data_IF_171917342460
#
_entry.id   IF_171917342460
#
_cell.length_a   1.000
_cell.length_b   1.000
_cell.length_c   1.000
_cell.angle_alpha   90.00
_cell.angle_beta   90.00
_cell.angle_gamma   90.00
#
_symmetry.space_group_name_H-M   'P 1'
#
loop_
_entity.id
_entity.type
_entity.pdbx_description
1 polymer ?
#
# COMPACT_ATOMS: atom_id res chain seq x y z
N UNK A 1 -4.28 29.39 51.54
CA UNK A 1 -5.18 30.71 50.32
C UNK A 1 -5.11 29.19 49.31
N UNK A 2 -6.51 28.90 49.09
CA UNK A 2 -6.42 27.65 48.21
C UNK A 2 -6.33 28.34 46.65
N UNK A 3 -5.82 27.69 45.71
CA UNK A 3 -6.18 27.60 44.35
C UNK A 3 -6.31 26.70 43.55
N UNK A 4 -7.45 26.25 43.33
CA UNK A 4 -7.44 25.24 42.13
C UNK A 4 -7.37 25.70 40.80
N UNK A 5 -6.96 24.86 39.98
CA UNK A 5 -7.29 24.88 38.58
C UNK A 5 -7.46 23.85 37.69
N UNK A 6 -8.81 23.69 37.56
CA UNK A 6 -9.10 22.70 37.23
C UNK A 6 -8.58 21.65 35.70
N UNK A 7 -8.74 20.85 35.28
CA UNK A 7 -8.54 19.59 34.97
C UNK A 7 -9.54 20.10 33.49
N UNK A 8 -9.06 20.10 32.20
CA UNK A 8 -9.86 19.94 31.74
C UNK A 8 -9.67 18.69 30.14
N UNK A 9 -9.90 17.85 30.85
CA UNK A 9 -9.77 16.63 30.21
C UNK A 9 -10.90 16.93 28.59
N UNK A 10 -10.34 16.99 27.15
CA UNK A 10 -11.24 17.21 26.25
C UNK A 10 -11.59 15.94 25.58
N UNK A 11 -12.53 15.01 25.71
CA UNK A 11 -13.02 14.14 25.43
C UNK A 11 -12.66 13.80 23.72
N UNK A 12 -12.11 13.56 23.30
CA UNK A 12 -12.25 13.05 21.79
C UNK A 12 -13.02 12.29 21.27
N UNK A 13 -14.45 12.17 21.31
CA UNK A 13 -15.69 11.60 20.89
C UNK A 13 -15.25 11.12 19.41
N UNK A 14 -14.75 10.06 19.43
CA UNK A 14 -14.76 9.09 17.69
C UNK A 14 -16.49 8.50 17.43
N UNK A 15 -16.56 9.40 16.64
CA UNK A 15 -18.26 9.56 16.07
C UNK A 15 -17.77 8.30 15.06
N UNK A 16 -17.53 6.74 15.00
CA UNK A 16 -18.10 6.00 14.14
C UNK A 16 -19.56 6.24 13.40
N UNK A 17 -19.29 6.93 12.15
CA UNK A 17 -20.21 6.85 11.44
C UNK A 17 -20.79 5.35 11.46
N UNK A 18 -22.03 4.47 11.98
CA UNK A 18 -22.47 3.63 11.44
C UNK A 18 -23.59 3.79 9.76
N UNK A 19 -23.11 3.47 9.10
CA UNK A 19 -23.32 3.46 7.95
C UNK A 19 -24.72 2.89 7.76
N UNK A 20 -26.00 3.47 7.76
CA UNK A 20 -27.45 3.57 8.02
C UNK A 20 -27.81 2.49 6.93
N UNK A 21 -27.99 1.38 6.72
CA UNK A 21 -28.58 0.50 5.24
C UNK A 21 -29.43 1.33 4.75
N UNK A 22 -28.83 2.36 3.74
CA UNK A 22 -29.10 2.74 2.29
C UNK A 22 -29.41 1.26 1.38
N UNK A 23 -30.87 0.55 1.18
CA UNK A 23 -30.41 -0.21 -0.20
C UNK A 23 -29.21 -0.47 -1.30
N UNK A 24 -28.61 -1.42 -1.76
CA UNK A 24 -27.37 -1.27 -2.13
C UNK A 24 -27.84 -0.27 -3.37
N UNK A 25 -26.91 0.81 -3.85
CA UNK A 25 -27.19 1.40 -5.20
C UNK A 25 -27.23 0.26 -6.16
N UNK A 26 -28.24 0.12 -7.39
CA UNK A 26 -27.77 -1.12 -8.32
C UNK A 26 -26.60 -0.60 -9.24
N UNK A 27 -26.05 -2.45 -9.10
CA UNK A 27 -24.59 -2.64 -9.51
C UNK A 27 -24.55 -1.64 -10.50
N UNK A 28 -23.52 -0.79 -10.41
CA UNK A 28 -23.35 -0.26 -11.87
C UNK A 28 -22.74 -0.98 -12.94
N UNK A 29 -22.97 -0.99 -14.21
CA UNK A 29 -22.29 -1.92 -14.98
C UNK A 29 -21.96 -1.19 -16.05
N UNK A 30 -21.25 -1.27 -17.26
CA UNK A 30 -20.70 -1.18 -18.34
C UNK A 30 -21.32 -2.03 -19.61
N UNK A 31 -22.76 -1.63 -20.39
CA UNK A 31 -22.52 -2.55 -21.58
C UNK A 31 -21.69 -2.61 -22.91
N UNK A 32 -21.00 -4.00 -23.02
CA UNK A 32 -19.99 -3.52 -24.62
C UNK A 32 -20.79 -4.14 -25.28
N UNK A 33 -20.61 -3.71 -26.71
CA UNK A 33 -21.47 -4.57 -27.63
C UNK A 33 -20.11 -5.20 -28.82
N UNK A 34 -19.68 -6.33 -28.70
CA UNK A 34 -18.21 -6.33 -29.76
C UNK A 34 -19.20 -6.86 -31.02
N UNK A 35 -18.83 -5.70 -31.63
CA UNK A 35 -19.18 -5.49 -33.79
C UNK A 35 -18.82 -6.64 -34.39
N UNK A 36 -17.44 -7.60 -34.05
CA UNK A 36 -17.14 -8.69 -34.56
C UNK A 36 -18.30 -9.87 -34.39
N UNK A 37 -19.22 -9.48 -33.31
CA UNK A 37 -19.64 -10.81 -33.49
C UNK A 37 -21.16 -10.61 -32.71
N UNK A 38 -21.58 -9.03 -32.90
CA UNK A 38 -22.86 -8.67 -32.49
C UNK A 38 -23.39 -8.98 -31.07
N UNK A 39 -22.55 -9.07 -30.60
CA UNK A 39 -23.03 -10.20 -28.64
C UNK A 39 -22.84 -8.40 -28.03
N UNK A 40 -23.44 -8.76 -27.18
CA UNK A 40 -23.37 -7.45 -25.61
C UNK A 40 -23.14 -8.20 -24.57
N UNK A 41 -21.95 -7.55 -23.71
CA UNK A 41 -21.84 -7.79 -22.44
C UNK A 41 -21.86 -7.34 -21.48
N UNK A 42 -22.57 -7.14 -20.22
CA UNK A 42 -22.04 -6.46 -19.33
C UNK A 42 -20.91 -6.87 -17.97
N UNK A 43 -20.12 -5.75 -17.72
CA UNK A 43 -19.29 -5.71 -17.20
C UNK A 43 -19.29 -4.84 -15.71
N UNK A 44 -19.48 -5.44 -14.80
CA UNK A 44 -19.61 -5.00 -13.89
C UNK A 44 -18.13 -3.38 -13.26
N UNK A 45 -18.89 -2.25 -12.64
CA UNK A 45 -18.27 -1.34 -12.57
C UNK A 45 -17.93 -1.23 -10.70
N UNK A 46 -16.88 -0.80 -10.47
CA UNK A 46 -16.61 -1.34 -8.94
C UNK A 46 -15.82 0.08 -8.62
N UNK A 47 -15.93 1.06 -7.81
CA UNK A 47 -15.30 2.36 -7.23
C UNK A 47 -14.61 3.05 -8.69
N UNK A 48 -15.44 3.35 -9.98
CA UNK A 48 -14.60 3.68 -11.04
C UNK A 48 -14.06 2.74 -11.93
N UNK A 49 -13.57 1.43 -11.75
CA UNK A 49 -13.31 0.76 -12.53
C UNK A 49 -13.65 -0.56 -12.78
N UNK A 50 -13.03 -1.09 -13.77
CA UNK A 50 -13.45 -2.43 -14.75
C UNK A 50 -12.56 -3.23 -14.47
N UNK A 51 -12.61 -4.58 -14.24
CA UNK A 51 -11.75 -5.52 -13.56
C UNK A 51 -11.02 -5.95 -15.32
N UNK A 52 -9.92 -6.03 -15.60
CA UNK A 52 -9.32 -6.38 -16.83
C UNK A 52 -9.52 -7.93 -17.11
N UNK A 53 -10.19 -8.52 -16.21
CA UNK A 53 -10.22 -10.48 -16.79
C UNK A 53 -11.52 -10.26 -17.34
N UNK A 54 -12.52 -9.15 -16.19
CA UNK A 54 -14.12 -9.49 -16.96
C UNK A 54 -14.10 -9.53 -19.02
N UNK A 55 -12.91 -8.48 -19.58
CA UNK A 55 -13.02 -8.41 -21.17
C UNK A 55 -12.58 -9.63 -21.40
N UNK A 56 -11.73 -10.92 -20.74
CA UNK A 56 -12.01 -12.19 -21.20
C UNK A 56 -13.22 -12.67 -21.83
N UNK A 57 -14.32 -12.43 -21.18
CA UNK A 57 -15.34 -12.96 -21.85
C UNK A 57 -15.81 -12.68 -23.16
N UNK A 58 -15.27 -11.47 -23.88
CA UNK A 58 -15.29 -11.18 -25.11
C UNK A 58 -14.57 -12.34 -26.07
N UNK A 59 -15.33 -12.78 -26.65
CA UNK A 59 -14.48 -13.52 -27.82
C UNK A 59 -15.00 -13.63 -29.13
N UNK A 60 -14.21 -14.17 -30.06
CA UNK A 60 -14.86 -14.21 -31.52
C UNK A 60 -15.75 -15.61 -31.74
N UNK A 61 -14.97 -16.57 -30.58
CA UNK A 61 -15.36 -18.09 -30.62
C UNK A 61 -14.62 -18.44 -29.69
N UNK A 62 -14.88 -20.02 -29.90
CA UNK A 62 -14.43 -21.11 -28.65
C UNK A 62 -12.58 -20.98 -28.40
N UNK A 63 -12.11 -20.64 -29.61
CA UNK A 63 -10.73 -20.83 -29.23
C UNK A 63 -10.02 -19.77 -29.19
N UNK A 64 -10.93 -18.70 -29.09
CA UNK A 64 -10.47 -17.46 -28.75
C UNK A 64 -10.01 -16.95 -27.16
N UNK A 65 -8.87 -16.86 -27.01
CA UNK A 65 -8.11 -16.11 -25.68
C UNK A 65 -9.40 -15.40 -24.79
N UNK A 66 -9.77 -14.18 -25.69
CA UNK A 66 -10.53 -13.25 -24.88
C UNK A 66 -9.71 -11.86 -24.99
N UNK A 67 -10.82 -10.74 -24.95
CA UNK A 67 -10.06 -9.70 -24.98
C UNK A 67 -8.78 -9.39 -23.91
N UNK A 68 -7.92 -8.68 -24.31
CA UNK A 68 -6.82 -7.95 -23.06
C UNK A 68 -6.96 -6.44 -22.73
N UNK A 69 -6.53 -6.05 -22.19
CA UNK A 69 -6.40 -4.16 -21.99
C UNK A 69 -4.95 -4.15 -22.95
N UNK A 70 -4.45 -3.23 -23.43
CA UNK A 70 -3.03 -2.64 -23.70
C UNK A 70 -2.88 -1.59 -23.09
N UNK A 71 -2.17 -1.56 -22.51
CA UNK A 71 -1.81 -0.58 -21.27
C UNK A 71 -0.29 -0.27 -21.03
N UNK A 72 0.37 -0.02 -21.93
CA UNK A 72 2.11 0.13 -22.24
C UNK A 72 2.50 0.64 -21.18
N UNK A 73 1.89 1.79 -20.55
CA UNK A 73 2.48 2.89 -19.69
C UNK A 73 1.58 2.76 -18.48
N UNK A 74 1.14 2.06 -18.35
CA UNK A 74 0.00 2.32 -16.95
C UNK A 74 -1.04 3.20 -16.77
N UNK A 75 -1.06 4.00 -17.68
CA UNK A 75 -1.39 5.62 -18.12
C UNK A 75 -3.31 5.45 -17.29
N UNK A 76 -3.32 4.16 -17.94
CA UNK A 76 -4.86 4.20 -17.27
C UNK A 76 -5.61 2.79 -16.39
N UNK A 77 -4.65 2.64 -16.00
CA UNK A 77 -4.71 1.19 -15.25
C UNK A 77 -4.55 1.30 -13.77
N UNK A 78 -5.52 0.51 -12.74
CA UNK A 78 -5.40 0.83 -11.38
C UNK A 78 -4.88 -0.70 -11.30
N UNK A 79 -3.55 -0.65 -10.67
CA UNK A 79 -2.85 -2.03 -10.37
C UNK A 79 -3.46 -2.99 -9.03
N UNK A 80 -3.76 -1.59 -8.40
CA UNK A 80 -4.01 -2.36 -7.03
C UNK A 80 -5.00 -1.35 -6.34
N UNK A 81 -5.44 -1.88 -4.88
CA UNK A 81 -6.33 -1.23 -4.17
C UNK A 81 -5.29 -0.79 -2.78
N UNK A 82 -5.20 -0.01 -2.12
CA UNK A 82 -4.25 0.60 -1.07
C UNK A 82 -5.02 1.43 -0.21
N UNK A 83 -5.06 0.68 1.49
CA UNK A 83 -6.07 1.47 2.46
C UNK A 83 -4.99 2.37 2.98
N UNK A 84 -3.22 2.53 2.53
CA UNK A 84 -1.96 2.85 3.06
C UNK A 84 -2.05 4.32 2.43
N UNK A 85 -2.22 4.73 1.81
CA UNK A 85 -1.97 6.32 1.03
C UNK A 85 -2.92 7.01 0.49
N UNK A 86 -3.24 7.79 0.42
CA UNK A 86 -4.42 9.01 -0.59
C UNK A 86 -3.15 10.18 -0.66
N UNK A 87 -3.64 10.02 -2.35
CA UNK A 87 -2.93 11.37 -2.78
C UNK A 87 -3.57 11.94 -3.96
N UNK A 88 -4.00 13.48 -3.44
CA UNK A 88 -4.60 14.14 -4.56
C UNK A 88 -3.70 15.17 -5.29
N UNK A 89 -2.87 14.98 -6.22
CA UNK A 89 -1.51 15.66 -6.61
C UNK A 89 -2.44 17.52 -7.38
N UNK A 90 -3.81 17.16 -7.55
CA UNK A 90 -4.69 18.55 -7.71
C UNK A 90 -4.78 19.73 -7.02
N UNK A 91 -4.90 19.15 -5.69
CA UNK A 91 -5.37 19.91 -4.67
C UNK A 91 -4.32 19.90 -3.39
N UNK A 92 -2.99 19.36 -3.84
CA UNK A 92 -1.72 19.09 -3.10
C UNK A 92 -1.94 18.29 -1.68
N UNK A 93 -3.00 17.16 -1.48
CA UNK A 93 -3.02 16.84 -0.81
C UNK A 93 -2.13 15.41 -0.13
N UNK A 94 -1.74 14.71 0.65
CA UNK A 94 -1.02 13.85 0.86
C UNK A 94 -1.27 12.82 2.15
N UNK A 95 -1.85 11.90 2.24
CA UNK A 95 -2.32 11.25 3.59
C UNK A 95 -1.44 10.09 3.78
N UNK A 96 -1.46 9.77 4.98
CA UNK A 96 -0.77 8.10 5.13
C UNK A 96 -1.93 7.35 6.32
N UNK A 97 -2.24 6.36 6.13
CA UNK A 97 -3.18 5.51 7.00
C UNK A 97 -4.53 7.37 7.50
N UNK A 98 -5.18 7.69 6.86
CA UNK A 98 -6.24 9.24 7.26
C UNK A 98 -5.73 10.28 7.90
N UNK A 99 -3.82 9.98 8.25
CA UNK A 99 -2.85 11.15 9.06
C UNK A 99 -2.56 12.19 7.56
N UNK A 100 -2.90 13.67 7.82
CA UNK A 100 -1.95 14.24 6.79
C UNK A 100 -0.42 14.22 6.78
N UNK A 101 0.31 14.18 6.17
CA UNK A 101 1.53 14.43 6.20
C UNK A 101 2.38 15.62 6.51
N UNK A 102 1.53 17.08 6.68
CA UNK A 102 2.34 17.93 7.84
C UNK A 102 2.48 17.45 8.89
N UNK A 103 1.44 17.07 9.69
CA UNK A 103 1.11 16.64 10.88
C UNK A 103 2.35 15.58 11.31
N UNK A 104 2.63 14.11 10.32
CA UNK A 104 3.24 13.64 10.59
C UNK A 104 4.94 13.88 10.51
N UNK A 105 4.92 14.75 9.62
CA UNK A 105 6.61 15.30 9.62
C UNK A 105 6.59 16.56 11.15
N UNK A 106 5.90 16.96 11.33
CA UNK A 106 5.81 17.83 12.33
C UNK A 106 6.28 17.18 13.64
N UNK A 107 5.54 15.98 13.75
CA UNK A 107 5.15 15.48 15.25
C UNK A 107 5.60 13.81 14.94
N UNK A 108 6.06 13.33 14.30
CA UNK A 108 6.03 11.60 14.29
C UNK A 108 7.79 11.65 14.19
N UNK A 109 7.93 10.38 14.49
CA UNK A 109 9.80 10.31 14.16
C UNK A 109 9.24 9.24 13.13
N UNK A 110 10.56 8.70 12.22
CA UNK A 110 10.66 7.73 11.54
C UNK A 110 9.94 6.78 11.70
N UNK A 111 10.48 6.25 12.87
CA UNK A 111 10.04 4.80 13.56
C UNK A 111 8.78 4.83 13.74
N UNK A 112 7.83 5.73 14.13
CA UNK A 112 6.55 6.15 14.31
C UNK A 112 5.93 6.40 12.78
N UNK A 113 6.13 6.66 11.86
CA UNK A 113 5.16 6.56 11.04
C UNK A 113 5.31 5.26 9.99
N UNK A 114 6.73 4.26 10.18
CA UNK A 114 7.14 3.27 9.93
C UNK A 114 6.03 2.34 10.56
N UNK A 115 5.83 2.82 11.60
CA UNK A 115 4.88 1.69 12.77
C UNK A 115 3.61 1.69 11.90
N UNK A 116 3.08 3.16 11.95
CA UNK A 116 2.15 3.34 11.18
C UNK A 116 1.46 2.67 9.85
N UNK A 117 2.55 2.74 8.79
CA UNK A 117 2.25 2.48 7.59
C UNK A 117 2.29 0.48 7.62
N UNK A 118 2.86 -0.52 8.53
CA UNK A 118 2.79 -1.62 8.70
C UNK A 118 1.35 -1.99 9.16
N UNK A 119 1.33 -1.50 10.31
CA UNK A 119 0.52 -1.77 11.56
C UNK A 119 -0.64 -0.96 11.56
N UNK A 120 -1.38 0.35 10.61
CA UNK A 120 -2.29 1.03 10.32
C UNK A 120 -2.37 2.13 11.46
N UNK A 121 -1.76 1.97 12.74
CA UNK A 121 -2.12 2.82 13.39
C UNK A 121 -1.40 3.63 14.28
N UNK A 122 -0.71 4.83 14.65
CA UNK A 122 0.17 4.99 15.28
C UNK A 122 0.26 4.31 16.48
N UNK A 123 1.88 4.27 17.32
CA UNK A 123 1.85 3.26 18.14
C UNK A 123 1.09 4.28 19.63
N UNK A 124 1.19 3.40 20.63
CA UNK A 124 0.69 4.16 21.74
C UNK A 124 2.75 4.01 22.58
N UNK A 125 2.76 4.40 23.47
CA UNK A 125 4.19 4.47 23.93
C UNK A 125 5.29 3.15 24.41
N UNK A 126 4.25 2.80 24.91
CA UNK A 126 4.64 0.74 24.59
C UNK A 126 4.96 0.20 23.42
N UNK A 127 4.17 0.19 22.86
CA UNK A 127 4.34 -0.43 21.05
C UNK A 127 5.80 0.32 20.70
N UNK A 128 5.84 1.56 21.17
CA UNK A 128 6.86 2.22 20.11
C UNK A 128 8.45 1.91 20.65
N UNK A 129 8.10 1.88 22.31
CA UNK A 129 9.61 1.38 22.90
C UNK A 129 9.41 -0.20 22.35
N UNK A 130 9.02 -1.05 22.34
CA UNK A 130 8.70 -2.09 22.23
C UNK A 130 9.11 -2.67 20.67
N UNK A 131 8.91 -1.66 19.63
CA UNK A 131 9.12 -1.65 18.30
C UNK A 131 10.30 -0.89 17.59
N UNK A 132 11.02 0.03 19.13
CA UNK A 132 12.41 0.60 18.52
C UNK A 132 13.28 -0.18 18.65
N UNK A 133 13.11 -1.12 20.03
CA UNK A 133 13.71 -2.20 20.88
C UNK A 133 14.41 -3.50 19.68
N UNK A 134 13.45 -4.11 19.19
CA UNK A 134 12.80 -4.70 17.81
C UNK A 134 13.87 -3.88 16.81
N UNK A 135 13.83 -3.57 15.81
CA UNK A 135 14.55 -2.76 15.03
C UNK A 135 16.04 -2.78 15.64
N UNK A 136 16.47 -2.59 16.52
CA UNK A 136 17.40 -1.75 17.06
C UNK A 136 18.30 -3.08 17.41
N UNK A 137 17.76 -4.04 18.19
CA UNK A 137 18.88 -5.59 18.37
C UNK A 137 18.55 -6.68 17.29
N UNK A 138 18.18 -5.72 15.90
CA UNK A 138 18.38 -6.48 14.28
C UNK A 138 18.81 -5.99 13.87
N UNK A 139 19.74 -5.23 13.53
CA UNK A 139 20.98 -4.37 12.89
C UNK A 139 21.98 -5.29 12.40
N UNK A 140 22.06 -6.23 12.87
CA UNK A 140 23.50 -7.11 12.88
C UNK A 140 23.25 -7.83 11.28
N UNK A 141 23.90 -7.33 10.50
CA UNK A 141 24.14 -8.42 9.49
C UNK A 141 25.48 -9.12 9.28
N UNK A 142 24.80 -10.45 8.40
CA UNK A 142 26.15 -11.22 8.30
C UNK A 142 27.30 -10.83 7.53
N UNK A 143 28.68 -11.37 8.16
CA UNK A 143 29.85 -11.02 7.95
C UNK A 143 30.12 -10.76 6.14
N UNK A 144 29.74 -12.16 5.73
CA UNK A 144 29.74 -12.55 3.91
C UNK A 144 29.11 -11.09 3.32
N UNK A 145 27.95 -10.38 3.96
CA UNK A 145 27.41 -8.87 3.49
C UNK A 145 28.74 -8.33 2.83
N UNK A 146 29.04 -7.74 4.12
CA UNK A 146 30.33 -7.09 3.87
C UNK A 146 31.64 -7.40 2.92
N UNK A 147 31.76 -8.75 2.74
CA UNK A 147 32.42 -8.95 1.90
C UNK A 147 32.58 -8.38 0.31
N UNK A 148 30.91 -9.21 0.21
CA UNK A 148 30.53 -8.79 -0.84
C UNK A 148 30.21 -7.33 -1.75
N UNK A 149 30.32 -6.40 -0.60
CA UNK A 149 29.98 -5.13 -0.85
C UNK A 149 31.55 -4.47 -1.52
N UNK A 150 32.72 -4.84 -0.15
CA UNK A 150 33.99 -4.81 -0.94
C UNK A 150 34.24 -5.67 -2.37
N UNK A 151 33.68 -6.17 -2.68
CA UNK A 151 33.78 -6.62 -3.88
C UNK A 151 33.24 -5.88 -5.31
N UNK A 152 32.28 -4.63 -5.07
CA UNK A 152 32.15 -3.36 -6.04
C UNK A 152 33.34 -2.28 -6.06
N UNK A 153 33.15 -2.48 -7.79
CA UNK A 153 34.62 -1.50 -7.60
C UNK A 153 34.36 -0.18 -7.13
N UNK A 154 35.03 0.77 -6.99
CA UNK A 154 34.97 2.03 -6.14
C UNK A 154 34.35 3.26 -7.13
N UNK A 155 34.14 3.07 -8.15
CA UNK A 155 33.39 3.71 -9.31
C UNK A 155 31.66 3.28 -9.61
N UNK A 156 31.40 2.26 -8.40
CA UNK A 156 30.56 1.56 -9.06
C UNK A 156 28.78 2.80 -8.73
N UNK A 157 28.22 2.78 -9.38
CA UNK A 157 26.86 3.47 -9.54
C UNK A 157 26.21 3.24 -7.52
N UNK A 158 26.13 4.23 -6.83
CA UNK A 158 25.51 3.94 -5.52
C UNK A 158 23.95 2.95 -5.49
N UNK A 159 23.04 3.45 -6.22
CA UNK A 159 21.96 2.34 -6.35
C UNK A 159 21.97 1.08 -7.33
N UNK A 160 23.02 0.93 -8.10
CA UNK A 160 23.63 -0.38 -7.96
C UNK A 160 24.16 -1.15 -7.05
N UNK A 161 24.45 -0.52 -6.19
CA UNK A 161 25.32 -1.68 -5.04
C UNK A 161 24.31 -1.68 -4.09
N UNK A 162 23.54 -0.77 -3.81
CA UNK A 162 22.18 -0.86 -3.07
C UNK A 162 21.47 -2.26 -3.55
N UNK A 163 20.94 -2.18 -5.25
CA UNK A 163 19.95 -3.41 -5.46
C UNK A 163 20.51 -4.31 -5.22
N UNK A 164 21.79 -5.15 -5.67
CA UNK A 164 22.66 -6.25 -5.30
C UNK A 164 22.70 -6.11 -4.34
N UNK A 165 23.23 -5.39 -3.24
CA UNK A 165 23.22 -5.69 -2.03
C UNK A 165 21.82 -6.48 -0.91
N UNK A 166 20.81 -6.28 -1.58
CA UNK A 166 20.09 -6.06 -1.05
C UNK A 166 19.27 -7.16 -1.67
N UNK A 167 19.65 -7.32 -2.58
CA UNK A 167 19.32 -8.89 -3.38
C UNK A 167 20.44 -10.12 -2.84
N UNK A 168 21.77 -9.92 -2.78
CA UNK A 168 22.65 -10.66 -1.57
C UNK A 168 21.89 -10.81 -0.62
N UNK A 169 21.50 -9.90 -0.02
CA UNK A 169 21.24 -10.10 1.75
C UNK A 169 19.98 -11.59 1.90
N UNK A 170 19.00 -11.49 1.06
CA UNK A 170 18.22 -12.07 0.69
C UNK A 170 18.49 -14.04 0.90
N UNK A 171 19.78 -13.55 0.57
CA UNK A 171 20.61 -15.25 0.54
C UNK A 171 21.24 -15.87 2.22
N UNK A 172 21.44 -14.98 3.02
CA UNK A 172 21.82 -15.20 3.93
C UNK A 172 20.49 -15.29 5.27
N UNK A 173 19.27 -15.12 4.71
CA UNK A 173 18.40 -14.75 5.65
C UNK A 173 16.94 -15.44 4.73
N UNK A 174 17.01 -16.78 4.53
CA UNK A 174 16.19 -17.49 3.81
C UNK A 174 14.86 -17.42 4.46
N UNK A 175 14.38 -17.21 5.77
CA UNK A 175 13.01 -17.09 6.17
C UNK A 175 12.19 -15.34 5.86
N UNK A 176 13.11 -14.55 5.46
CA UNK A 176 12.77 -13.49 4.38
C UNK A 176 12.12 -13.26 3.26
N UNK A 177 12.48 -14.80 2.34
CA UNK A 177 11.70 -14.71 1.09
C UNK A 177 10.95 -15.88 1.41
N UNK A 178 10.50 -16.31 2.18
CA UNK A 178 8.60 -17.32 2.65
C UNK A 178 7.62 -16.10 2.39
N UNK A 179 7.15 -16.36 1.30
CA UNK A 179 5.69 -15.79 1.33
C UNK A 179 4.81 -16.67 2.15
N UNK A 180 4.75 -16.08 3.55
CA UNK A 180 3.75 -16.85 4.67
C UNK A 180 2.25 -16.73 3.32
N UNK A 181 1.88 -17.67 3.03
CA UNK A 181 0.31 -17.53 2.83
C UNK A 181 -0.74 -17.72 4.27
N UNK A 182 -0.78 -16.15 4.61
CA UNK A 182 -2.08 -16.25 5.50
C UNK A 182 -2.98 -16.22 4.60
N UNK A 183 -3.43 -17.71 4.80
CA UNK A 183 -4.88 -17.69 4.39
C UNK A 183 -6.00 -17.71 5.25
#
# INVERSE_FOLDING_TARGET
>A
MSTDTADTQKEATGQQAQANGAPPAPAATLSVTDNRTGRTYELPVTDGTVRAMDLRQIKTDERDFGLMAYDPAFTNTASCRSAITYIDGDAGILQHRGYPIEQLCEHSSYLEVAYLLIKGELPTRAQLEEWVHEITIHTFVHENVKDFMQGFRYDAHPMGMLVASVGALSTFYPDASRIRDEG
#
